data_IF_944627948118
#
_entry.id   IF_944627948118
#
_cell.length_a   1.000
_cell.length_b   1.000
_cell.length_c   1.000
_cell.angle_alpha   90.00
_cell.angle_beta   90.00
_cell.angle_gamma   90.00
#
_symmetry.space_group_name_H-M   'P 1'
#
loop_
_entity.id
_entity.type
_entity.pdbx_description
1 polymer ?
#
# COMPACT_ATOMS: atom_id res chain seq x y z
N UNK A 1 -0.25 -5.91 19.42
CA UNK A 1 -0.90 -6.12 18.05
C UNK A 1 -2.93 -6.39 18.81
N UNK A 2 -2.95 -6.54 20.05
CA UNK A 2 -4.20 -6.78 20.27
C UNK A 2 -4.79 -4.83 20.67
N UNK A 3 -4.27 -3.95 20.73
CA UNK A 3 -4.50 -2.88 21.07
C UNK A 3 -4.72 -2.06 19.50
N UNK A 4 -4.32 -2.64 18.36
CA UNK A 4 -4.56 -2.20 17.31
C UNK A 4 -5.56 -2.73 17.09
N UNK A 5 -6.33 -3.90 16.82
CA UNK A 5 -7.17 -4.78 16.46
C UNK A 5 -8.73 -4.15 17.48
N UNK A 6 -8.38 -4.07 18.46
CA UNK A 6 -9.50 -3.62 19.42
C UNK A 6 -9.61 -1.90 19.12
N UNK A 7 -9.16 -1.18 18.44
CA UNK A 7 -8.94 0.13 17.98
C UNK A 7 -9.85 -0.25 16.51
N UNK A 8 -9.56 -0.94 15.67
CA UNK A 8 -9.97 -1.34 14.45
C UNK A 8 -11.37 -1.41 14.59
N UNK A 9 -12.25 -2.60 15.76
CA UNK A 9 -13.12 -3.11 15.32
C UNK A 9 -13.72 -1.52 16.39
N UNK A 10 -13.54 -0.93 17.09
CA UNK A 10 -14.33 0.46 16.72
C UNK A 10 -14.43 1.08 15.86
N UNK A 11 -13.73 1.32 15.48
CA UNK A 11 -13.48 2.35 13.98
C UNK A 11 -14.25 2.02 12.87
N UNK A 12 -13.89 0.42 12.40
CA UNK A 12 -14.28 0.06 10.95
C UNK A 12 -15.61 0.24 10.74
N UNK A 13 -16.42 -0.26 11.81
CA UNK A 13 -17.78 0.35 10.94
C UNK A 13 -18.38 1.21 11.09
N UNK A 14 -17.17 2.75 11.49
CA UNK A 14 -17.89 3.93 11.19
C UNK A 14 -17.16 4.64 9.51
N UNK A 15 -16.66 3.58 8.83
CA UNK A 15 -15.70 3.87 7.75
C UNK A 15 -16.49 3.62 6.28
N UNK A 16 -16.81 4.49 5.86
CA UNK A 16 -17.36 4.04 3.89
C UNK A 16 -16.42 3.32 3.41
N UNK A 17 -15.04 2.75 3.37
CA UNK A 17 -13.76 2.84 2.82
C UNK A 17 -13.23 1.57 3.24
N UNK A 18 -12.43 0.52 2.59
CA UNK A 18 -12.08 -0.64 2.98
C UNK A 18 -10.51 0.02 3.62
N UNK A 19 -10.19 -1.27 4.66
CA UNK A 19 -9.01 -0.72 5.45
C UNK A 19 -8.24 -2.06 4.75
N UNK A 20 -7.28 -1.36 5.00
CA UNK A 20 -5.42 -2.38 4.48
C UNK A 20 -4.41 -2.28 5.83
N UNK A 21 -4.20 -2.96 6.51
CA UNK A 21 -3.25 -3.21 7.65
C UNK A 21 -2.13 -3.61 6.45
N UNK A 22 -1.13 -3.33 7.39
CA UNK A 22 -0.06 -3.07 6.63
C UNK A 22 1.06 -3.55 7.68
N UNK A 23 1.75 -4.89 7.70
CA UNK A 23 2.80 -5.14 8.96
C UNK A 23 3.78 -6.47 8.07
N UNK A 24 4.75 -6.37 9.14
CA UNK A 24 5.77 -7.46 8.72
C UNK A 24 4.88 -9.17 9.21
N UNK A 25 5.66 -10.26 8.29
CA UNK A 25 5.39 -11.40 8.64
C UNK A 25 5.29 -11.81 10.15
N UNK A 26 6.09 -11.67 10.73
CA UNK A 26 6.32 -12.30 12.41
C UNK A 26 4.95 -12.33 12.72
N UNK A 27 4.38 -10.25 13.22
CA UNK A 27 2.95 -10.45 13.51
C UNK A 27 2.15 -10.60 13.12
N UNK A 28 2.06 -11.52 11.78
CA UNK A 28 0.85 -11.67 10.70
C UNK A 28 0.48 -13.05 10.71
N UNK A 29 1.62 -14.27 11.00
CA UNK A 29 1.80 -15.50 11.02
C UNK A 29 0.53 -16.09 11.78
N UNK A 30 0.08 -15.22 12.92
CA UNK A 30 -1.13 -15.37 13.44
C UNK A 30 -2.49 -14.88 13.27
N UNK A 31 -2.59 -14.08 12.64
CA UNK A 31 -3.67 -13.41 11.67
C UNK A 31 -4.39 -12.51 10.56
N UNK A 32 -3.38 -12.76 9.28
CA UNK A 32 -3.95 -12.77 8.13
C UNK A 32 -3.51 -10.71 7.84
N UNK A 33 -2.96 -10.49 6.67
CA UNK A 33 -2.33 -9.11 6.61
C UNK A 33 -1.76 -9.13 5.09
N UNK A 34 -1.86 -7.86 4.75
CA UNK A 34 -0.57 -7.42 3.97
C UNK A 34 0.99 -7.56 4.48
N UNK A 35 1.68 -8.61 4.04
CA UNK A 35 3.25 -9.19 3.84
C UNK A 35 3.99 -8.67 3.03
N UNK A 36 4.66 -7.19 3.51
CA UNK A 36 5.64 -7.21 2.29
C UNK A 36 6.63 -8.31 1.81
N UNK A 37 7.28 -8.82 2.87
CA UNK A 37 8.28 -9.64 2.58
C UNK A 37 8.28 -11.23 2.80
N UNK A 38 6.48 -11.11 1.88
CA UNK A 38 6.50 -12.74 2.38
C UNK A 38 7.27 -13.38 1.13
N UNK A 39 7.83 -14.49 1.55
CA UNK A 39 8.66 -15.83 0.79
C UNK A 39 7.52 -16.27 -0.28
N UNK A 40 7.59 -16.04 -2.03
CA UNK A 40 6.90 -16.77 -2.71
C UNK A 40 6.94 -18.25 -2.82
N UNK A 41 7.49 -18.88 -1.60
CA UNK A 41 7.18 -20.42 -0.98
C UNK A 41 6.39 -20.58 -0.26
N UNK A 42 6.21 -19.08 0.62
CA UNK A 42 5.10 -19.32 1.46
C UNK A 42 3.75 -18.70 1.20
N UNK A 43 3.54 -18.42 0.05
CA UNK A 43 2.18 -17.82 -0.48
C UNK A 43 1.27 -18.40 -0.43
N UNK A 44 1.73 -19.99 -1.36
CA UNK A 44 0.46 -20.34 -1.26
C UNK A 44 -0.34 -21.15 -0.12
N UNK A 45 0.21 -21.27 1.16
CA UNK A 45 -0.60 -21.57 2.48
C UNK A 45 -1.04 -20.46 3.14
N UNK A 46 -0.51 -19.28 2.59
CA UNK A 46 -0.73 -18.09 3.20
C UNK A 46 -2.39 -17.49 2.36
N UNK A 47 -2.17 -17.91 1.51
CA UNK A 47 -3.32 -17.24 0.60
C UNK A 47 -4.49 -18.13 1.04
N UNK A 48 -4.21 -19.65 1.39
CA UNK A 48 -5.38 -20.09 1.41
C UNK A 48 -6.28 -20.17 2.74
N UNK A 49 -5.35 -19.18 3.82
CA UNK A 49 -5.74 -19.59 5.27
C UNK A 49 -6.47 -18.09 5.13
N UNK A 50 -5.86 -17.02 4.29
CA UNK A 50 -6.54 -15.45 3.64
C UNK A 50 -7.97 -15.73 3.49
N UNK A 51 -7.99 -16.36 2.15
CA UNK A 51 -9.69 -17.19 1.66
C UNK A 51 -10.37 -17.59 2.59
N UNK A 52 -10.30 -18.16 3.05
CA UNK A 52 -10.92 -19.00 4.72
C UNK A 52 -11.21 -17.77 5.36
N UNK A 53 -10.79 -16.56 5.35
CA UNK A 53 -11.06 -15.77 6.41
C UNK A 53 -11.38 -14.47 6.05
N UNK A 54 -11.73 -14.71 4.65
CA UNK A 54 -12.24 -13.39 3.53
C UNK A 54 -11.32 -12.41 3.49
N UNK A 55 -10.33 -12.47 3.60
CA UNK A 55 -8.89 -11.37 3.68
C UNK A 55 -8.54 -11.74 2.19
N UNK A 56 -8.50 -10.41 1.97
CA UNK A 56 -7.75 -10.63 0.42
C UNK A 56 -6.14 -10.19 0.95
N UNK A 57 -5.00 -11.49 0.21
CA UNK A 57 -3.43 -10.59 0.31
C UNK A 57 -3.59 -10.23 -0.94
N UNK A 58 -2.94 -8.88 -0.43
CA UNK A 58 -2.10 -8.19 -1.54
C UNK A 58 -0.71 -7.94 -1.49
N UNK A 59 -0.16 -8.97 -2.46
CA UNK A 59 1.30 -8.84 -2.59
C UNK A 59 1.63 -7.58 -3.40
N UNK A 60 3.19 -7.39 -3.48
CA UNK A 60 4.50 -6.20 -3.48
C UNK A 60 5.02 -6.56 -4.55
N UNK A 61 5.43 -6.13 -5.56
CA UNK A 61 6.43 -6.13 -6.62
C UNK A 61 7.56 -5.04 -6.37
N UNK A 62 8.19 -4.76 -7.35
CA UNK A 62 9.19 -3.89 -7.37
C UNK A 62 9.69 -3.98 -9.07
N UNK A 63 10.30 -2.71 -9.79
CA UNK A 63 11.04 -2.50 -10.95
C UNK A 63 12.22 -3.57 -11.24
N UNK A 64 12.55 -3.84 -9.76
CA UNK A 64 13.83 -5.10 -10.25
C UNK A 64 13.39 -6.30 -10.69
N UNK A 65 11.69 -6.36 -9.94
CA UNK A 65 11.03 -7.95 -10.35
C UNK A 65 11.12 -8.52 -11.43
N UNK A 66 11.99 -9.88 -11.69
CA UNK A 66 11.04 -10.24 -13.34
C UNK A 66 10.08 -10.24 -13.43
N UNK A 67 9.83 -9.91 -15.10
CA UNK A 67 8.13 -10.55 -15.87
C UNK A 67 8.15 -11.51 -15.38
N UNK A 68 8.25 -12.74 -15.34
CA UNK A 68 7.49 -14.06 -15.05
C UNK A 68 7.09 -14.43 -13.68
N UNK A 69 7.94 -13.79 -12.71
CA UNK A 69 7.65 -13.33 -11.42
C UNK A 69 6.82 -12.23 -10.97
N UNK A 70 6.80 -11.56 -11.95
CA UNK A 70 5.69 -10.37 -12.25
C UNK A 70 4.16 -11.16 -12.05
N UNK A 71 4.16 -11.75 -13.05
CA UNK A 71 2.68 -12.69 -13.53
C UNK A 71 2.34 -13.25 -12.63
N UNK A 72 2.89 -13.85 -12.08
CA UNK A 72 2.73 -14.97 -10.70
C UNK A 72 2.39 -14.31 -9.58
N UNK A 73 3.11 -12.94 -9.22
CA UNK A 73 2.47 -12.00 -8.10
C UNK A 73 1.18 -11.39 -8.45
N UNK A 74 1.19 -10.93 -9.83
CA UNK A 74 -0.45 -10.22 -10.09
C UNK A 74 -1.62 -11.28 -10.20
N UNK A 75 -1.46 -12.80 -10.68
CA UNK A 75 -2.23 -13.44 -10.59
C UNK A 75 -2.14 -14.07 -8.73
N UNK A 76 -1.70 -14.59 -8.05
CA UNK A 76 -2.04 -14.56 -6.46
C UNK A 76 -2.48 -13.29 -5.92
N UNK A 77 -2.15 -12.03 -6.36
CA UNK A 77 -2.35 -11.11 -5.50
C UNK A 77 -4.25 -11.28 -5.41
N UNK A 78 -4.96 -10.57 -4.18
CA UNK A 78 -6.22 -10.18 -4.03
C UNK A 78 -6.33 -8.42 -4.07
N UNK A 79 -7.60 -7.98 -4.58
CA UNK A 79 -7.92 -6.73 -4.37
C UNK A 79 -6.85 -5.98 -5.34
N UNK A 80 -5.57 -5.91 -5.09
CA UNK A 80 -4.91 -4.60 -5.87
C UNK A 80 -3.43 -5.86 -5.96
N UNK A 81 -2.32 -5.13 -6.65
CA UNK A 81 -0.68 -5.48 -6.46
C UNK A 81 -0.09 -3.78 -6.28
N UNK A 82 0.57 -4.09 -5.07
CA UNK A 82 1.33 -2.95 -4.85
C UNK A 82 2.71 -3.33 -5.15
N UNK A 83 2.85 -1.72 -6.40
CA UNK A 83 4.08 -2.02 -7.41
C UNK A 83 4.65 -0.76 -6.03
N UNK A 84 6.30 -1.16 -5.37
CA UNK A 84 7.11 0.02 -5.16
C UNK A 84 7.94 0.88 -5.88
N UNK A 85 7.95 2.04 -6.09
CA UNK A 85 7.78 2.85 -7.31
C UNK A 85 9.86 3.11 -7.50
N UNK A 86 10.33 2.39 -6.23
CA UNK A 86 11.90 2.52 -6.14
C UNK A 86 12.53 1.27 -5.45
N UNK A 87 13.66 0.72 -5.41
CA UNK A 87 14.37 -0.25 -4.76
C UNK A 87 15.20 0.29 -3.56
N UNK A 88 14.38 1.22 -2.40
CA UNK A 88 15.18 1.46 -1.38
C UNK A 88 13.94 1.60 -0.65
N UNK A 89 14.31 1.64 0.83
CA UNK A 89 13.44 2.01 2.45
C UNK A 89 12.49 3.42 1.92
N UNK A 90 11.21 3.39 2.53
CA UNK A 90 10.29 4.30 1.83
C UNK A 90 10.84 5.92 2.89
N UNK A 91 11.25 6.68 2.03
CA UNK A 91 11.46 7.86 2.50
C UNK A 91 11.37 8.95 1.30
N UNK A 92 10.82 10.14 1.72
CA UNK A 92 10.30 11.04 1.17
C UNK A 92 11.19 11.67 0.23
N UNK A 93 10.96 11.07 -1.12
CA UNK A 93 11.94 11.82 -2.22
C UNK A 93 10.87 13.03 -3.01
N UNK A 94 11.28 13.64 -3.61
CA UNK A 94 10.78 14.46 -4.26
C UNK A 94 10.03 14.28 -5.66
N UNK A 95 10.88 13.41 -5.99
CA UNK A 95 11.21 12.55 -7.99
C UNK A 95 11.06 11.24 -7.76
N UNK A 96 10.02 10.49 -8.56
CA UNK A 96 9.49 9.40 -8.48
C UNK A 96 10.38 8.61 -9.68
N UNK A 97 10.85 7.86 -9.65
CA UNK A 97 12.04 7.09 -10.67
C UNK A 97 12.02 7.30 -12.35
N UNK A 98 12.77 7.48 -13.32
CA UNK A 98 12.19 6.89 -14.67
C UNK A 98 11.55 5.74 -15.29
N UNK A 99 12.13 4.71 -14.35
CA UNK A 99 11.59 3.78 -14.30
C UNK A 99 10.75 2.69 -14.09
N UNK A 100 10.10 3.45 -13.60
CA UNK A 100 8.39 3.31 -13.31
C UNK A 100 7.90 3.95 -14.39
N UNK A 101 8.03 5.00 -15.23
CA UNK A 101 7.36 5.07 -16.19
C UNK A 101 7.58 4.44 -17.34
N UNK A 102 8.59 3.70 -17.77
CA UNK A 102 8.86 2.54 -18.55
C UNK A 102 8.48 1.13 -18.36
N UNK A 103 8.19 0.90 -16.55
CA UNK A 103 7.07 -0.26 -16.30
C UNK A 103 5.97 -0.27 -16.38
N UNK A 104 5.43 1.31 -15.90
CA UNK A 104 4.13 1.65 -16.51
C UNK A 104 3.53 1.93 -17.79
N UNK A 105 4.23 2.00 -18.56
CA UNK A 105 4.29 2.49 -20.29
C UNK A 105 4.13 0.54 -20.96
N UNK A 106 5.14 -0.02 -20.07
CA UNK A 106 4.45 -1.44 -20.64
C UNK A 106 3.08 -1.64 -20.24
N UNK A 107 2.57 -0.83 -19.37
CA UNK A 107 1.14 -0.97 -19.19
C UNK A 107 0.21 -0.32 -19.54
N UNK A 108 0.70 1.01 -19.62
CA UNK A 108 -0.22 2.28 -20.57
C UNK A 108 0.72 3.93 -20.37
N UNK A 109 0.44 4.96 -21.45
CA UNK A 109 1.00 6.05 -21.28
C UNK A 109 0.46 7.82 -20.59
N UNK A 110 1.52 8.02 -20.45
CA UNK A 110 0.95 9.52 -19.96
C UNK A 110 1.02 9.84 -18.49
N UNK A 111 0.87 11.42 -18.11
CA UNK A 111 1.66 12.07 -17.56
C UNK A 111 1.67 12.62 -15.92
N UNK A 112 1.20 11.68 -15.10
CA UNK A 112 1.41 11.46 -13.60
C UNK A 112 1.25 10.27 -13.36
N UNK A 113 1.37 9.64 -12.11
CA UNK A 113 1.38 8.43 -11.62
C UNK A 113 -0.22 7.82 -11.71
N UNK A 114 -1.25 8.34 -11.68
CA UNK A 114 -1.97 7.86 -12.57
C UNK A 114 -2.20 7.76 -13.54
N UNK A 115 -1.95 9.00 -14.72
CA UNK A 115 -1.95 8.83 -15.92
C UNK A 115 -0.96 8.31 -16.42
N UNK A 116 -0.03 6.97 -15.75
CA UNK A 116 1.12 6.54 -15.90
C UNK A 116 0.24 5.17 -16.39
N UNK A 117 -1.37 4.79 -15.68
CA UNK A 117 -2.18 3.88 -15.97
C UNK A 117 -1.90 3.36 -14.52
N UNK A 118 -1.86 3.82 -13.86
CA UNK A 118 -1.89 3.17 -12.19
C UNK A 118 -3.28 3.05 -11.79
N UNK A 119 -4.08 2.39 -10.89
CA UNK A 119 -5.39 2.18 -10.36
C UNK A 119 -5.78 3.08 -9.55
N UNK A 120 -4.46 3.53 -8.73
CA UNK A 120 -4.34 4.27 -7.25
C UNK A 120 -2.49 4.69 -7.10
N UNK A 121 -2.93 5.49 -5.85
CA UNK A 121 -1.37 5.96 -5.44
C UNK A 121 -1.43 5.67 -4.31
N UNK A 122 -0.30 4.96 -3.45
CA UNK A 122 0.00 4.77 -1.84
C UNK A 122 0.66 6.15 -1.55
N UNK A 123 0.45 6.58 -0.16
CA UNK A 123 0.97 8.08 0.26
C UNK A 123 1.47 8.03 1.68
N UNK A 124 2.68 6.91 2.13
CA UNK A 124 2.74 7.01 3.43
C UNK A 124 3.29 7.92 3.93
N UNK A 125 4.90 8.37 3.77
CA UNK A 125 5.43 9.04 4.51
C UNK A 125 5.44 10.59 5.06
N UNK A 126 4.67 11.08 3.74
CA UNK A 126 4.01 12.36 3.58
C UNK A 126 2.90 12.44 4.56
N UNK A 127 1.69 11.60 4.39
CA UNK A 127 1.05 11.61 5.66
C UNK A 127 1.60 11.47 7.12
N UNK A 128 2.21 10.48 7.36
CA UNK A 128 2.81 10.61 8.55
C UNK A 128 3.55 12.41 9.38
N UNK A 129 4.13 12.33 8.17
CA UNK A 129 5.02 13.81 8.93
C UNK A 129 4.31 14.93 8.89
N UNK A 130 2.47 15.14 8.52
CA UNK A 130 1.79 15.97 8.95
C UNK A 130 1.47 15.82 9.91
N UNK A 131 1.02 14.88 10.40
CA UNK A 131 0.90 13.99 12.04
C UNK A 131 1.90 14.32 13.40
N UNK A 132 3.16 13.90 12.67
CA UNK A 132 4.14 13.75 13.58
C UNK A 132 5.40 14.61 13.68
N UNK A 133 5.15 15.40 12.71
CA UNK A 133 5.95 16.98 12.83
C UNK A 133 5.04 18.23 13.98
N UNK A 134 3.77 17.79 13.61
CA UNK A 134 2.61 18.71 14.16
C UNK A 134 3.04 19.50 15.76
N UNK A 135 3.28 20.45 16.15
CA UNK A 135 3.47 20.95 17.56
C UNK A 135 2.19 20.44 18.34
N UNK A 136 0.86 19.81 18.30
CA UNK A 136 0.10 19.23 19.15
C UNK A 136 -0.72 17.84 18.04
N UNK A 137 -1.34 17.26 18.81
CA UNK A 137 -2.35 16.64 18.11
C UNK A 137 -3.42 17.12 17.38
N UNK A 138 -4.18 18.14 17.79
CA UNK A 138 -5.28 18.80 16.97
C UNK A 138 -4.68 19.65 15.90
N UNK A 139 -3.50 19.87 16.03
CA UNK A 139 -3.02 20.81 14.55
C UNK A 139 -2.46 19.80 13.73
N UNK A 140 -1.85 18.16 14.03
CA UNK A 140 -1.60 17.44 13.23
C UNK A 140 -2.64 16.95 12.10
N UNK A 141 -3.74 16.87 13.02
CA UNK A 141 -4.91 16.59 12.32
C UNK A 141 -5.61 17.05 11.04
N UNK A 142 -5.44 18.92 11.63
CA UNK A 142 -5.92 19.98 10.95
C UNK A 142 -5.06 19.88 9.63
N UNK A 143 -3.80 19.71 10.13
CA UNK A 143 -2.96 19.14 8.99
C UNK A 143 -2.71 18.70 7.68
N UNK A 144 -2.75 17.05 8.79
CA UNK A 144 -3.61 16.20 7.29
C UNK A 144 -5.04 16.27 6.70
N UNK A 145 -5.77 17.09 7.13
CA UNK A 145 -6.96 17.23 6.44
C UNK A 145 -6.84 18.00 5.56
N UNK A 146 -5.72 19.33 5.46
CA UNK A 146 -5.61 20.07 4.29
C UNK A 146 -5.07 19.42 3.30
N UNK A 147 -4.04 18.78 3.56
CA UNK A 147 -2.93 18.22 3.01
C UNK A 147 -3.84 17.05 2.37
N UNK A 148 -4.45 15.77 3.12
CA UNK A 148 -5.15 14.86 2.18
C UNK A 148 -5.97 15.13 1.29
N UNK A 149 -6.70 16.40 1.55
CA UNK A 149 -8.03 17.57 0.55
C UNK A 149 -7.12 17.69 -0.81
N UNK A 150 -5.99 18.34 -0.41
CA UNK A 150 -5.24 18.62 -1.82
C UNK A 150 -4.62 17.56 -2.59
N UNK A 151 -4.53 16.45 -1.96
CA UNK A 151 -4.36 15.07 -2.90
C UNK A 151 -5.65 14.79 -3.53
N UNK A 152 -6.29 14.35 -2.75
CA UNK A 152 -7.74 14.39 -3.75
C UNK A 152 -8.33 15.10 -4.46
N UNK A 153 -8.30 16.67 -4.51
CA UNK A 153 -8.28 17.46 -5.31
C UNK A 153 -7.22 17.21 -6.61
N UNK A 154 -6.24 17.24 -6.60
CA UNK A 154 -5.19 16.72 -7.42
C UNK A 154 -5.33 15.30 -8.06
N UNK A 155 -6.36 14.50 -7.91
CA UNK A 155 -6.48 13.17 -8.77
C UNK A 155 -8.31 13.91 -9.34
N UNK A 156 -8.37 13.08 -10.82
CA UNK A 156 -9.67 13.61 -11.32
C UNK A 156 -10.80 12.81 -10.64
#
# INVERSE_FOLDING_TARGET
MDGVMSMLAEVTPELSCPMVLFSYFGPIVRRGLIVPDLPYVETSTFRSEAIKNNLELVLLTTPATPADRMKAITAASGGFVYLVSVNGVTGSRQNVNPRVEHLLQEIKQQSCIADWGADGVIIGSAMVRQLGEAASPKQGLKRLEKYARSLKDALP
#
